data_IF_911638573673
#
_entry.id   IF_911638573673
#
_cell.length_a   1.000
_cell.length_b   1.000
_cell.length_c   1.000
_cell.angle_alpha   90.00
_cell.angle_beta   90.00
_cell.angle_gamma   90.00
#
_symmetry.space_group_name_H-M   'P 1'
#
loop_
_entity.id
_entity.type
_entity.pdbx_description
1 polymer ?
#
# COMPACT_ATOMS: atom_id res chain seq x y z
N UNK A 1 18.01 10.97 -40.23
CA UNK A 1 18.36 10.91 -39.00
C UNK A 1 17.63 11.61 -37.57
N UNK A 2 16.63 12.37 -38.13
CA UNK A 2 15.78 12.92 -37.27
C UNK A 2 14.45 11.83 -37.32
N UNK A 3 13.99 11.20 -37.95
CA UNK A 3 13.35 10.03 -37.63
C UNK A 3 13.60 8.92 -36.70
N UNK A 4 14.88 8.70 -36.30
CA UNK A 4 15.21 7.72 -35.29
C UNK A 4 15.26 8.32 -33.97
N UNK A 5 16.06 9.52 -34.06
CA UNK A 5 15.82 10.43 -32.30
C UNK A 5 13.94 10.84 -32.00
N UNK A 6 13.15 10.66 -33.08
CA UNK A 6 12.11 10.96 -32.46
C UNK A 6 11.51 9.69 -32.16
N UNK A 7 11.50 8.26 -32.60
CA UNK A 7 11.27 7.01 -32.20
C UNK A 7 12.47 6.23 -30.88
N UNK A 8 13.19 6.73 -30.39
CA UNK A 8 13.93 6.85 -29.47
C UNK A 8 13.17 7.65 -28.10
N UNK A 9 12.75 8.77 -28.69
CA UNK A 9 12.51 9.89 -27.55
C UNK A 9 11.13 9.39 -27.40
N UNK A 10 10.23 8.66 -28.53
CA UNK A 10 8.78 7.95 -28.29
C UNK A 10 8.89 6.93 -27.21
N UNK A 11 9.74 5.99 -27.10
CA UNK A 11 9.96 5.00 -26.49
C UNK A 11 10.40 5.17 -25.10
N UNK A 12 11.33 6.01 -24.87
CA UNK A 12 11.70 6.44 -23.04
C UNK A 12 10.62 7.01 -22.47
N UNK A 13 9.86 7.72 -23.82
CA UNK A 13 8.55 8.57 -22.74
C UNK A 13 7.49 7.49 -22.30
N UNK A 14 7.30 6.34 -23.40
CA UNK A 14 6.27 5.44 -23.01
C UNK A 14 6.90 4.36 -21.79
N UNK A 15 8.07 4.13 -21.95
CA UNK A 15 8.67 3.41 -20.42
C UNK A 15 8.68 4.20 -19.10
N UNK A 16 8.64 5.14 -19.40
CA UNK A 16 8.96 6.10 -17.99
C UNK A 16 7.07 6.10 -17.51
N UNK A 17 6.01 6.21 -18.79
CA UNK A 17 4.74 6.59 -18.17
C UNK A 17 4.56 4.55 -17.45
N UNK A 18 4.77 4.09 -18.05
CA UNK A 18 4.18 2.76 -17.23
C UNK A 18 4.61 2.50 -15.55
N UNK A 19 5.95 2.92 -15.40
CA UNK A 19 6.34 2.84 -14.11
C UNK A 19 6.11 4.06 -12.99
N UNK A 20 4.95 5.16 -13.41
CA UNK A 20 4.34 5.71 -13.30
C UNK A 20 3.01 5.13 -12.12
N UNK A 21 2.27 4.39 -13.38
CA UNK A 21 0.93 3.50 -12.71
C UNK A 21 1.12 2.30 -11.39
N UNK A 22 2.48 1.92 -11.34
CA UNK A 22 2.60 0.52 -10.80
C UNK A 22 2.66 1.26 -9.41
N UNK A 23 3.49 2.26 -9.23
CA UNK A 23 3.72 3.03 -7.58
C UNK A 23 2.39 3.39 -7.12
N UNK A 24 1.46 3.92 -8.29
CA UNK A 24 0.24 4.34 -7.71
C UNK A 24 -0.57 3.28 -7.34
N UNK A 25 -0.66 1.90 -7.92
CA UNK A 25 -1.09 0.58 -7.62
C UNK A 25 -0.59 0.03 -6.67
N UNK A 26 0.45 0.32 -5.97
CA UNK A 26 1.33 -0.83 -5.05
C UNK A 26 0.91 0.15 -3.53
N UNK A 27 0.65 1.63 -3.77
CA UNK A 27 0.12 2.16 -2.10
C UNK A 27 -1.17 1.96 -2.15
N UNK A 28 -2.37 1.76 -3.18
CA UNK A 28 -3.55 1.65 -2.92
C UNK A 28 -4.11 0.33 -2.53
N UNK A 29 -3.10 -0.84 -2.80
CA UNK A 29 -3.01 -2.34 -2.22
C UNK A 29 -2.59 -1.82 -0.60
N UNK A 30 -1.62 -1.53 -0.30
CA UNK A 30 -0.88 -1.10 0.80
C UNK A 30 -2.14 -0.78 1.75
N UNK A 31 -3.17 0.65 1.29
CA UNK A 31 -3.43 1.07 2.41
C UNK A 31 -5.16 0.17 2.51
N UNK A 32 -5.69 -0.30 1.23
CA UNK A 32 -6.57 -1.25 1.76
C UNK A 32 -5.98 -2.47 2.76
N UNK A 33 -4.81 -2.59 2.15
CA UNK A 33 -4.41 -3.78 3.75
C UNK A 33 -4.54 -3.08 4.51
N UNK A 34 -3.90 -1.57 4.84
CA UNK A 34 -3.88 -1.25 6.29
C UNK A 34 -5.19 -1.48 6.91
N UNK A 35 -5.87 -0.40 6.46
CA UNK A 35 -7.43 -0.16 6.44
C UNK A 35 -8.24 -1.62 7.30
N UNK A 36 -8.13 -2.73 6.67
CA UNK A 36 -8.96 -4.09 7.23
C UNK A 36 -8.10 -4.63 8.04
N UNK A 37 -6.74 -4.42 8.06
CA UNK A 37 -5.91 -4.61 9.49
C UNK A 37 -5.71 -4.23 10.62
N UNK A 38 -6.10 -2.79 10.35
CA UNK A 38 -6.56 -1.79 11.18
C UNK A 38 -7.72 -2.34 12.11
N UNK A 39 -9.12 -2.29 11.12
CA UNK A 39 -10.14 -2.84 11.55
C UNK A 39 -10.40 -4.21 12.43
N UNK A 40 -9.81 -5.10 11.89
CA UNK A 40 -9.51 -6.47 12.60
C UNK A 40 -8.70 -6.24 13.52
N UNK A 41 -7.78 -5.52 13.89
CA UNK A 41 -6.98 -5.33 15.60
C UNK A 41 -7.58 -5.02 16.46
N UNK A 42 -8.56 -4.03 15.72
CA UNK A 42 -9.37 -2.95 16.87
C UNK A 42 -10.64 -3.84 17.51
N UNK A 43 -11.19 -4.44 16.50
CA UNK A 43 -11.94 -5.05 16.81
C UNK A 43 -11.38 -6.28 17.72
N UNK A 44 -10.34 -6.99 17.32
CA UNK A 44 -9.94 -8.38 18.37
C UNK A 44 -9.47 -7.49 19.96
N UNK A 45 -8.98 -6.54 20.05
CA UNK A 45 -8.74 -5.95 21.29
C UNK A 45 -10.11 -4.89 22.14
N UNK A 46 -10.77 -4.52 21.38
CA UNK A 46 -12.35 -4.15 21.63
C UNK A 46 -13.06 -5.60 22.10
N UNK A 47 -13.14 -6.89 21.96
CA UNK A 47 -13.67 -7.80 21.61
C UNK A 47 -15.25 -7.08 21.44
N UNK A 48 -15.50 -6.65 20.23
CA UNK A 48 -16.58 -5.97 19.30
C UNK A 48 -16.63 -6.66 17.93
N UNK A 49 -17.90 -6.52 16.91
CA UNK A 49 -17.98 -6.76 15.79
C UNK A 49 -18.18 -5.27 14.98
N UNK A 50 -18.38 -4.02 16.08
CA UNK A 50 -18.54 -2.58 15.40
C UNK A 50 -17.19 -2.21 14.91
N UNK A 51 -17.45 -1.99 13.31
CA UNK A 51 -16.39 -1.35 12.79
C UNK A 51 -15.80 0.09 13.44
N UNK A 52 -14.66 0.42 14.16
CA UNK A 52 -13.94 1.28 14.44
C UNK A 52 -13.91 2.26 13.46
N UNK A 53 -13.56 4.02 13.35
CA UNK A 53 -12.98 5.09 12.85
C UNK A 53 -11.70 4.40 12.51
N UNK A 54 -11.40 4.49 10.96
CA UNK A 54 -10.28 4.32 10.48
C UNK A 54 -9.30 5.13 10.10
N UNK A 55 -7.82 5.40 10.95
CA UNK A 55 -7.08 6.81 10.90
C UNK A 55 -6.47 6.42 9.29
N UNK A 56 -6.10 7.73 8.84
CA UNK A 56 -5.86 7.94 7.86
C UNK A 56 -4.20 6.88 7.21
N UNK A 57 -4.56 6.52 6.00
CA UNK A 57 -3.56 5.46 5.12
C UNK A 57 -1.95 6.53 5.35
N UNK A 58 -1.31 5.40 6.44
CA UNK A 58 0.12 5.75 6.27
C UNK A 58 0.93 5.94 5.42
N UNK A 59 2.12 6.67 5.06
CA UNK A 59 2.84 6.41 3.99
C UNK A 59 3.35 4.76 4.13
N UNK A 60 3.67 4.28 2.50
CA UNK A 60 4.02 2.82 3.06
C UNK A 60 5.47 2.53 3.04
N UNK A 61 5.82 2.18 4.45
CA UNK A 61 7.21 2.01 4.47
C UNK A 61 7.76 1.26 3.71
N UNK A 62 8.80 1.36 3.58
CA UNK A 62 10.38 0.17 2.97
C UNK A 62 9.89 -0.90 3.63
N UNK A 63 9.85 -2.12 2.91
CA UNK A 63 9.73 -3.87 3.27
C UNK A 63 11.61 -3.67 3.70
N UNK A 64 11.13 -4.57 4.69
CA UNK A 64 12.46 -5.25 5.53
C UNK A 64 12.25 -6.63 5.34
N UNK A 65 13.75 -7.32 5.19
CA UNK A 65 14.36 -8.64 5.16
C UNK A 65 13.16 -9.57 6.04
N UNK A 66 11.70 -10.21 5.29
CA UNK A 66 10.92 -11.18 5.56
C UNK A 66 10.02 -10.43 5.80
N UNK A 67 8.87 -9.32 5.14
CA UNK A 67 8.31 -8.51 4.91
C UNK A 67 7.55 -9.19 4.50
N UNK A 68 6.72 -9.34 3.41
CA UNK A 68 5.71 -10.09 2.79
C UNK A 68 5.63 -9.31 1.22
N UNK A 69 5.81 -9.72 0.38
CA UNK A 69 5.73 -9.57 -0.87
C UNK A 69 4.66 -8.34 -1.33
N UNK A 70 3.46 -8.80 -0.74
CA UNK A 70 2.03 -8.20 -1.20
C UNK A 70 2.25 -6.61 -0.62
N UNK A 71 1.87 -5.99 -1.52
CA UNK A 71 1.73 -4.44 -0.28
C UNK A 71 0.20 -4.62 -0.07
N UNK A 72 -0.74 -5.25 0.24
CA UNK A 72 -1.96 -5.69 0.95
C UNK A 72 -1.34 -6.42 1.92
N UNK A 73 -0.98 -7.53 1.95
CA UNK A 73 -0.70 -8.19 3.53
C UNK A 73 0.92 -7.24 4.27
N UNK A 74 1.33 -6.50 3.83
CA UNK A 74 2.19 -5.45 4.14
C UNK A 74 1.45 -4.39 5.25
N UNK A 75 0.39 -4.06 4.12
CA UNK A 75 -0.50 -2.73 4.80
C UNK A 75 -1.25 -3.66 5.96
N UNK A 76 -1.71 -4.83 5.82
CA UNK A 76 -2.08 -5.66 6.56
C UNK A 76 -1.78 -5.61 7.80
N UNK A 77 -0.34 -6.25 7.84
CA UNK A 77 0.27 -6.46 9.37
C UNK A 77 0.45 -5.13 10.21
N UNK A 78 0.74 -3.94 9.57
CA UNK A 78 0.99 -2.74 10.45
C UNK A 78 -0.55 -2.46 10.88
N UNK A 79 -1.08 -2.39 9.91
CA UNK A 79 -2.86 -1.91 10.53
C UNK A 79 -3.18 -2.98 11.47
N UNK A 80 -2.90 -4.32 11.46
CA UNK A 80 -3.36 -5.05 12.64
C UNK A 80 -2.57 -4.49 13.71
N UNK A 81 -1.33 -4.30 13.93
CA UNK A 81 -0.39 -4.18 14.85
C UNK A 81 -1.44 -3.16 15.67
N UNK A 82 -1.63 -1.79 15.29
CA UNK A 82 -2.22 -0.62 15.46
C UNK A 82 -3.17 -0.43 15.84
N UNK A 83 -4.07 -1.48 15.59
CA UNK A 83 -5.37 -1.56 15.42
C UNK A 83 -5.65 -2.26 17.06
N UNK A 84 -4.76 -3.21 17.14
CA UNK A 84 -4.26 -3.69 18.39
C UNK A 84 -4.60 -2.70 19.41
N UNK A 85 -3.07 -1.92 19.40
CA UNK A 85 -2.76 -1.03 20.18
C UNK A 85 -4.10 -0.31 20.61
N UNK A 86 -4.24 0.75 19.76
CA UNK A 86 -5.33 1.43 19.87
C UNK A 86 -6.72 0.79 19.90
N UNK A 87 -6.80 -0.42 20.17
CA UNK A 87 -8.05 -1.27 20.73
C UNK A 87 -7.71 -1.26 22.44
N UNK A 88 -6.33 -1.43 22.89
CA UNK A 88 -6.05 -1.52 24.31
C UNK A 88 -6.65 -0.56 25.24
#
# INVERSE_FOLDING_TARGET
>A
MKSVHTKILLAALLTLGISAANALADTREFCAGFERGYITGYKKAKHTDLDPLVPMCPMQPMKRFGDPDSEFEHGYGIGYERGLSDGR
#
